data_IF_068313563176
#
_entry.id   IF_068313563176
#
_cell.length_a   1.000
_cell.length_b   1.000
_cell.length_c   1.000
_cell.angle_alpha   90.00
_cell.angle_beta   90.00
_cell.angle_gamma   90.00
#
_symmetry.space_group_name_H-M   'P 1'
#
loop_
_entity.id
_entity.type
_entity.pdbx_description
1 polymer ?
#
# COMPACT_ATOMS: atom_id res chain seq x y z
N UNK A 1 -30.73 49.50 -22.94
CA UNK A 1 -30.66 47.82 -22.40
C UNK A 1 -29.44 47.71 -21.55
N UNK A 2 -29.41 47.60 -20.39
CA UNK A 2 -28.46 46.97 -19.50
C UNK A 2 -29.26 46.52 -18.15
N UNK A 3 -29.98 45.43 -17.76
CA UNK A 3 -30.21 45.18 -16.25
C UNK A 3 -28.98 44.67 -15.74
N UNK A 4 -29.29 45.22 -14.67
CA UNK A 4 -28.39 45.06 -13.34
C UNK A 4 -29.32 43.78 -12.45
N UNK A 5 -28.38 42.71 -12.90
CA UNK A 5 -28.46 41.56 -12.44
C UNK A 5 -27.58 41.91 -10.48
N UNK A 6 -28.44 41.59 -9.50
CA UNK A 6 -27.64 41.97 -8.25
C UNK A 6 -26.81 40.07 -8.23
N UNK A 7 -25.92 39.95 -7.84
CA UNK A 7 -25.37 38.48 -7.10
C UNK A 7 -25.13 39.20 -5.88
N UNK A 8 -26.31 37.94 -4.78
CA UNK A 8 -26.52 37.55 -4.28
C UNK A 8 -25.14 36.96 -3.42
N UNK A 9 -24.34 38.06 -2.33
CA UNK A 9 -23.44 37.32 -1.57
C UNK A 9 -23.52 35.85 -0.44
N UNK A 10 -24.65 35.50 -0.86
CA UNK A 10 -24.44 33.98 -0.41
C UNK A 10 -23.67 32.64 -1.10
N UNK A 11 -23.33 33.13 -1.85
CA UNK A 11 -23.19 32.29 -3.76
C UNK A 11 -21.80 32.23 -3.36
N UNK A 12 -21.33 32.95 -2.91
CA UNK A 12 -19.72 32.95 -2.65
C UNK A 12 -19.30 31.89 -1.09
N UNK A 13 -19.68 32.03 -0.51
CA UNK A 13 -19.28 30.66 0.80
C UNK A 13 -19.54 29.58 0.34
N UNK A 14 -20.83 28.87 -0.45
CA UNK A 14 -20.48 27.74 -1.05
C UNK A 14 -19.83 27.43 -1.71
N UNK A 15 -18.91 28.15 -2.46
CA UNK A 15 -17.99 28.06 -3.28
C UNK A 15 -16.86 27.74 -2.88
N UNK A 16 -16.26 28.27 -1.46
CA UNK A 16 -14.97 27.93 -1.01
C UNK A 16 -15.38 26.78 -0.41
N UNK A 17 -16.39 26.01 0.42
CA UNK A 17 -16.19 25.16 0.81
C UNK A 17 -15.74 23.61 -0.27
N UNK A 18 -16.59 24.09 -1.36
CA UNK A 18 -15.52 23.18 -2.28
C UNK A 18 -14.18 22.67 -2.52
N UNK A 19 -13.57 23.92 -2.49
CA UNK A 19 -12.30 23.66 -2.34
C UNK A 19 -11.03 23.34 -1.08
N UNK A 20 -11.79 22.84 -0.15
CA UNK A 20 -11.38 22.10 0.73
C UNK A 20 -11.50 20.84 1.66
N UNK A 21 -12.52 20.49 0.17
CA UNK A 21 -12.61 18.88 0.33
C UNK A 21 -11.62 18.47 -0.52
N UNK A 22 -10.09 17.86 -0.03
CA UNK A 22 -9.41 16.98 -0.83
C UNK A 22 -10.00 15.86 -1.00
N UNK A 23 -10.23 15.28 -2.22
CA UNK A 23 -10.66 13.48 -2.22
C UNK A 23 -9.58 13.04 -1.75
N UNK A 24 -10.48 12.42 -0.86
CA UNK A 24 -9.92 10.79 -0.38
C UNK A 24 -9.71 10.38 -1.27
N UNK A 25 -8.13 10.33 -2.02
CA UNK A 25 -7.75 9.00 -3.06
C UNK A 25 -8.20 7.65 -2.83
N UNK A 26 -9.61 7.81 -2.55
CA UNK A 26 -9.71 5.90 -2.61
C UNK A 26 -9.16 5.52 -3.69
N UNK A 27 -8.12 4.63 -3.25
CA UNK A 27 -6.72 3.70 -4.36
C UNK A 27 -7.68 2.93 -4.95
N UNK A 28 -8.25 3.00 -6.12
CA UNK A 28 -8.60 2.12 -7.18
C UNK A 28 -7.76 0.85 -7.50
N UNK A 29 -6.56 0.67 -7.41
CA UNK A 29 -5.34 -0.19 -8.27
C UNK A 29 -4.53 0.17 -7.62
N UNK A 30 -3.48 -0.89 -6.67
CA UNK A 30 -1.85 -0.79 -6.65
C UNK A 30 -1.21 -0.29 -8.35
N UNK A 31 -0.70 0.40 -7.89
CA UNK A 31 0.32 1.10 -9.28
C UNK A 31 1.66 1.55 -8.92
N UNK A 32 2.79 0.69 -9.40
CA UNK A 32 4.16 0.97 -8.26
C UNK A 32 5.29 1.68 -9.72
N UNK A 33 5.83 2.72 -8.91
CA UNK A 33 6.52 3.62 -9.69
C UNK A 33 7.94 3.56 -9.44
N UNK A 34 8.94 3.28 -10.74
CA UNK A 34 10.73 2.88 -10.67
C UNK A 34 10.99 4.36 -9.54
N UNK A 35 11.55 4.34 -8.60
CA UNK A 35 12.01 5.39 -7.71
C UNK A 35 13.80 5.53 -7.88
N UNK A 36 14.41 4.10 -8.28
CA UNK A 36 15.60 3.94 -7.88
C UNK A 36 16.29 3.23 -9.44
N UNK A 37 17.61 3.22 -9.47
CA UNK A 37 17.83 2.25 -10.84
C UNK A 37 19.56 2.31 -10.21
N UNK A 38 19.83 1.31 -10.47
CA UNK A 38 21.41 0.57 -10.87
C UNK A 38 21.71 0.94 -9.17
N UNK A 39 20.73 0.51 -8.56
CA UNK A 39 21.27 0.34 -6.88
C UNK A 39 21.43 -0.77 -6.54
N UNK A 40 22.28 -1.36 -5.45
CA UNK A 40 22.54 -2.56 -4.80
C UNK A 40 21.29 -3.56 -4.58
N UNK A 41 21.79 -5.01 -4.27
CA UNK A 41 19.98 -5.49 -3.26
C UNK A 41 19.73 -4.80 -2.66
N UNK A 42 18.58 -5.15 -1.82
CA UNK A 42 18.26 -5.03 -0.36
C UNK A 42 19.02 -5.97 0.65
N UNK A 43 19.23 -5.39 1.97
CA UNK A 43 20.24 -6.11 2.76
C UNK A 43 19.03 -6.12 3.81
N UNK A 44 18.03 -5.29 4.48
CA UNK A 44 17.16 -5.07 4.96
C UNK A 44 15.90 -4.32 4.59
N UNK A 45 14.42 -5.11 5.74
CA UNK A 45 13.00 -4.39 5.60
C UNK A 45 12.64 -5.05 4.17
N UNK A 46 12.87 -6.69 3.94
CA UNK A 46 12.58 -7.63 2.81
C UNK A 46 11.76 -8.70 4.00
N UNK A 47 10.48 -8.73 3.33
CA UNK A 47 9.52 -9.48 3.58
C UNK A 47 9.28 -10.72 2.78
N UNK A 48 10.20 -10.75 1.54
CA UNK A 48 10.38 -12.28 0.72
C UNK A 48 11.05 -11.89 -0.12
N UNK A 49 11.54 -12.65 -0.75
CA UNK A 49 12.56 -13.14 -1.83
C UNK A 49 12.08 -14.25 -2.88
N UNK A 50 12.46 -14.11 -3.74
CA UNK A 50 12.03 -14.72 -5.02
C UNK A 50 12.55 -14.51 -6.14
N UNK A 51 12.95 -16.31 -7.01
CA UNK A 51 12.94 -16.16 -8.85
C UNK A 51 11.27 -16.08 -9.47
N UNK A 52 11.63 -14.38 -10.41
CA UNK A 52 10.69 -14.45 -10.94
C UNK A 52 11.25 -14.03 -12.51
N UNK A 53 9.95 -14.41 -13.02
CA UNK A 53 9.81 -14.17 -14.20
C UNK A 53 10.22 -13.14 -15.49
N UNK A 54 9.89 -11.84 -14.84
CA UNK A 54 9.63 -10.49 -14.94
C UNK A 54 9.34 -10.01 -14.27
N UNK A 55 9.90 -8.78 -14.04
CA UNK A 55 9.00 -7.31 -13.64
C UNK A 55 7.50 -7.33 -13.60
N UNK A 56 6.83 -7.83 -14.05
CA UNK A 56 5.88 -7.92 -13.86
C UNK A 56 5.25 -9.05 -12.93
N UNK A 57 5.60 -9.63 -13.17
CA UNK A 57 5.77 -10.82 -11.92
C UNK A 57 5.94 -10.47 -10.29
N UNK A 58 7.18 -10.00 -10.66
CA UNK A 58 7.82 -9.64 -9.38
C UNK A 58 6.89 -8.48 -8.63
N UNK A 59 5.93 -7.46 -9.50
CA UNK A 59 5.32 -6.24 -9.12
C UNK A 59 3.30 -6.90 -8.78
N UNK A 60 3.29 -7.52 -9.56
CA UNK A 60 1.92 -8.80 -8.96
C UNK A 60 2.09 -9.55 -7.99
N UNK A 61 3.35 -10.42 -7.47
CA UNK A 61 3.30 -11.03 -6.32
C UNK A 61 3.20 -9.45 -5.29
N UNK A 62 4.39 -8.34 -5.35
CA UNK A 62 3.84 -7.39 -4.34
C UNK A 62 2.39 -7.22 -4.06
N UNK A 63 1.80 -7.00 -5.03
CA UNK A 63 0.24 -6.27 -4.98
C UNK A 63 -0.42 -7.50 -4.28
N UNK A 64 -0.07 -8.53 -4.33
CA UNK A 64 -0.75 -9.86 -3.77
C UNK A 64 -0.64 -9.66 -1.93
N UNK A 65 0.50 -9.83 -2.06
CA UNK A 65 1.47 -9.52 -0.54
C UNK A 65 1.10 -8.61 0.47
N UNK A 66 0.10 -8.39 1.35
CA UNK A 66 -0.84 -7.68 2.04
C UNK A 66 0.19 -6.52 2.38
N UNK A 67 1.26 -6.72 3.17
CA UNK A 67 1.99 -5.70 3.45
C UNK A 67 3.03 -5.31 2.54
N UNK A 68 3.25 -5.34 1.49
CA UNK A 68 4.46 -5.30 0.40
C UNK A 68 3.64 -3.60 -0.14
N UNK A 69 4.69 -2.38 0.05
CA UNK A 69 4.46 -1.20 -0.48
C UNK A 69 5.47 -1.14 -1.78
N UNK A 70 6.44 -1.93 -1.76
CA UNK A 70 7.61 -1.73 -2.85
C UNK A 70 8.24 -3.16 -2.62
N UNK A 71 8.73 -3.16 -4.42
CA UNK A 71 9.59 -4.60 -4.80
C UNK A 71 11.21 -4.00 -5.42
N UNK A 72 12.38 -4.93 -5.10
CA UNK A 72 13.54 -4.54 -6.04
C UNK A 72 13.26 -5.62 -6.95
N UNK A 73 13.93 -5.04 -8.30
CA UNK A 73 13.96 -6.20 -9.01
C UNK A 73 15.20 -6.38 -9.95
N UNK A 74 16.28 -7.09 -10.22
CA UNK A 74 17.04 -7.30 -10.97
C UNK A 74 16.84 -8.25 -12.55
N UNK A 75 16.77 -7.45 -13.72
CA UNK A 75 16.09 -8.12 -15.11
C UNK A 75 17.22 -9.20 -15.60
N UNK A 76 18.46 -9.05 -14.99
CA UNK A 76 19.51 -10.19 -15.91
C UNK A 76 20.22 -10.66 -14.23
N UNK A 77 19.83 -11.83 -13.53
CA UNK A 77 20.15 -12.43 -13.03
C UNK A 77 21.06 -13.81 -12.89
N UNK A 78 21.96 -14.31 -12.92
CA UNK A 78 22.32 -15.89 -13.05
C UNK A 78 21.07 -16.84 -12.60
N UNK A 79 21.05 -18.15 -12.98
CA UNK A 79 19.87 -18.82 -13.07
C UNK A 79 19.95 -19.06 -11.80
N UNK A 80 20.92 -19.14 -10.28
CA UNK A 80 20.60 -19.74 -9.10
C UNK A 80 20.44 -18.08 -8.07
N UNK A 81 20.10 -17.48 -8.82
CA UNK A 81 20.27 -15.84 -8.07
C UNK A 81 18.25 -15.57 -8.22
N UNK A 82 18.13 -15.10 -6.89
CA UNK A 82 16.39 -14.50 -7.14
C UNK A 82 17.09 -12.85 -7.23
N UNK A 83 15.85 -12.28 -8.06
CA UNK A 83 15.98 -11.62 -8.83
C UNK A 83 14.89 -10.56 -8.14
N UNK A 84 13.87 -10.76 -7.19
CA UNK A 84 12.81 -10.06 -6.81
C UNK A 84 12.62 -9.94 -5.46
N UNK A 85 12.74 -8.90 -4.73
CA UNK A 85 12.84 -8.67 -3.01
C UNK A 85 11.70 -7.90 -2.92
N UNK A 86 10.45 -8.22 -1.73
CA UNK A 86 9.68 -7.68 -1.45
C UNK A 86 9.77 -6.65 -0.23
N UNK A 87 9.44 -5.63 -0.19
CA UNK A 87 9.24 -4.43 1.07
C UNK A 87 7.97 -3.89 1.66
N UNK A 88 7.98 -3.86 2.71
CA UNK A 88 6.69 -3.32 3.26
C UNK A 88 7.42 -1.45 3.61
N UNK A 89 8.41 -1.22 3.39
CA UNK A 89 8.56 -0.18 3.26
C UNK A 89 9.21 1.03 2.32
N UNK A 90 8.89 2.44 1.42
CA UNK A 90 9.77 2.94 0.38
C UNK A 90 10.79 3.49 1.02
N UNK A 91 11.11 3.46 2.12
CA UNK A 91 12.17 4.43 2.58
C UNK A 91 13.41 3.76 3.18
N UNK A 92 14.10 3.54 1.58
CA UNK A 92 15.33 2.58 1.82
C UNK A 92 16.09 3.68 1.17
N UNK A 93 18.27 3.20 2.38
CA UNK A 93 18.92 4.05 1.90
C UNK A 93 19.80 2.95 0.59
N UNK A 94 19.91 3.27 -0.32
CA UNK A 94 20.93 2.31 -1.21
C UNK A 94 22.83 3.26 -0.79
N UNK A 95 23.13 2.26 -0.54
CA UNK A 95 24.90 2.60 -0.37
C UNK A 95 25.14 2.48 -1.52
N UNK A 96 26.40 3.70 -1.69
CA UNK A 96 27.28 3.02 -3.32
C UNK A 96 27.63 2.17 -3.03
N UNK A 97 27.84 1.11 -4.08
CA UNK A 97 28.18 0.18 -4.13
C UNK A 97 29.50 -0.35 -4.49
N UNK A 98 30.76 -0.81 -3.65
CA UNK A 98 31.67 -1.54 -4.05
C UNK A 98 31.45 -2.87 -4.90
N UNK A 99 31.81 -2.66 -5.93
CA UNK A 99 31.41 -3.80 -6.76
C UNK A 99 30.60 -5.16 -6.60
N UNK A 100 30.24 -5.81 -7.68
CA UNK A 100 28.83 -6.68 -7.54
C UNK A 100 28.00 -6.96 -8.07
N UNK A 101 26.98 -5.83 -6.71
CA UNK A 101 25.63 -6.19 -6.86
C UNK A 101 24.87 -5.31 -7.01
N UNK A 102 25.40 -4.65 -8.32
CA UNK A 102 24.51 -3.38 -8.90
C UNK A 102 23.82 -3.35 -9.81
N UNK A 103 22.37 -2.92 -10.26
CA UNK A 103 21.99 -3.39 -11.76
C UNK A 103 20.50 -3.65 -11.27
N UNK A 104 20.62 -3.52 -9.58
CA UNK A 104 18.50 -3.66 -9.11
C UNK A 104 17.91 -1.93 -9.51
N UNK A 105 16.92 -2.69 -9.49
CA UNK A 105 16.06 -1.38 -10.14
C UNK A 105 14.63 -1.42 -8.68
N UNK A 106 14.50 -0.04 -7.82
CA UNK A 106 13.70 -0.12 -6.92
C UNK A 106 12.26 0.40 -8.01
N UNK A 107 11.32 -0.62 -7.10
CA UNK A 107 9.45 0.34 -7.24
C UNK A 107 8.67 0.67 -6.07
N UNK A 108 8.78 1.35 -5.80
CA UNK A 108 7.47 2.08 -4.64
C UNK A 108 6.43 2.30 -5.14
N UNK A 109 5.00 1.48 -4.33
CA UNK A 109 3.51 2.23 -4.49
C UNK A 109 3.50 3.77 -4.57
N UNK A 110 2.54 3.70 -5.37
CA UNK A 110 2.20 5.54 -5.95
C UNK A 110 1.16 5.58 -5.29
N UNK A 111 0.22 4.34 -4.71
CA UNK A 111 -0.86 4.40 -4.11
C UNK A 111 -0.79 2.54 -3.51
N UNK A 112 -1.10 2.81 -2.30
CA UNK A 112 -1.14 1.43 -1.91
C UNK A 112 -2.96 1.18 -1.43
N UNK A 113 -3.40 -0.21 -2.78
CA UNK A 113 -4.89 -0.30 -2.62
C UNK A 113 -4.51 -0.78 -0.67
N UNK A 114 -5.08 -0.27 0.22
CA UNK A 114 -5.39 -0.93 1.44
C UNK A 114 -6.47 -2.26 1.11
N UNK A 115 -5.79 -2.96 1.06
CA UNK A 115 -6.86 -4.31 1.29
C UNK A 115 -7.11 -4.55 2.51
N UNK A 116 -7.78 -3.87 2.96
CA UNK A 116 -9.16 -4.70 4.12
C UNK A 116 -9.58 -5.63 3.12
N UNK A 117 -9.61 -6.17 3.80
CA UNK A 117 -10.64 -7.59 3.16
C UNK A 117 -11.79 -7.25 3.31
N UNK A 118 -12.50 -6.77 1.88
CA UNK A 118 -13.73 -6.26 2.14
C UNK A 118 -14.70 -7.71 2.62
N UNK A 119 -14.27 -8.51 3.19
CA UNK A 119 -15.18 -9.47 3.54
C UNK A 119 -15.06 -9.94 5.27
N UNK A 120 -13.67 -9.02 6.02
CA UNK A 120 -13.40 -9.36 7.22
C UNK A 120 -14.77 -8.71 8.46
N UNK A 121 -15.95 -9.49 8.33
CA UNK A 121 -16.96 -8.99 9.33
C UNK A 121 -16.30 -9.37 10.82
N UNK A 122 -16.58 -8.41 11.34
CA UNK A 122 -16.58 -8.85 12.89
C UNK A 122 -17.99 -8.85 14.10
N UNK A 123 -18.20 -10.00 14.50
CA UNK A 123 -19.52 -9.84 15.09
C UNK A 123 -19.83 -9.25 16.66
N UNK A 124 -20.98 -9.17 16.96
CA UNK A 124 -21.75 -9.28 18.61
C UNK A 124 -21.06 -7.76 19.14
N UNK A 125 -20.37 -6.89 17.68
CA UNK A 125 -20.05 -5.58 18.10
C UNK A 125 -18.80 -5.48 18.10
N UNK A 126 -17.78 -6.47 17.43
CA UNK A 126 -16.54 -6.15 17.60
C UNK A 126 -15.60 -5.01 16.36
N UNK A 127 -14.73 -5.23 16.12
CA UNK A 127 -14.15 -3.52 15.65
C UNK A 127 -13.37 -3.92 14.72
N UNK A 128 -13.12 -3.98 13.86
CA UNK A 128 -12.05 -4.19 12.38
C UNK A 128 -10.40 -3.28 12.93
N UNK A 129 -9.96 -3.60 13.49
CA UNK A 129 -8.52 -3.43 13.64
C UNK A 129 -7.75 -3.26 12.34
N UNK A 130 -7.73 -2.47 11.25
CA UNK A 130 -7.43 -2.16 9.80
C UNK A 130 -5.91 -2.59 9.64
N UNK A 131 -4.91 -1.90 10.47
CA UNK A 131 -3.78 -2.10 10.88
C UNK A 131 -2.96 -3.56 11.00
N UNK A 132 -4.51 -4.08 11.54
CA UNK A 132 -3.91 -5.68 12.24
C UNK A 132 -4.50 -7.07 11.26
N UNK A 133 -5.56 -6.24 10.50
CA UNK A 133 -6.08 -7.59 9.76
C UNK A 133 -7.26 -8.23 11.12
N UNK A 134 -7.41 -7.61 12.24
CA UNK A 134 -7.87 -8.55 13.40
C UNK A 134 -9.03 -7.65 13.90
N UNK A 135 -10.37 -8.32 14.62
CA UNK A 135 -11.46 -7.79 15.17
C UNK A 135 -10.82 -8.02 16.93
N UNK A 136 -11.47 -6.50 17.40
CA UNK A 136 -11.17 -6.11 18.90
C UNK A 136 -12.76 -6.80 19.06
N UNK A 137 -12.73 -7.81 20.18
CA UNK A 137 -14.15 -7.74 20.69
C UNK A 137 -14.08 -7.52 22.08
N UNK A 138 -15.35 -7.27 22.27
CA UNK A 138 -16.11 -7.00 23.46
C UNK A 138 -15.41 -8.02 24.64
N UNK A 139 -15.76 -7.84 25.86
CA UNK A 139 -15.31 -8.45 26.69
C UNK A 139 -15.94 -9.51 27.59
N UNK A 140 -16.85 -9.88 26.93
CA UNK A 140 -17.83 -11.14 26.60
C UNK A 140 -17.93 -11.86 25.51
N UNK A 141 -16.68 -11.50 24.02
CA UNK A 141 -16.67 -12.40 23.42
C UNK A 141 -15.27 -12.75 22.60
N UNK A 142 -15.37 -13.45 22.45
CA UNK A 142 -13.57 -14.19 21.72
C UNK A 142 -14.18 -14.66 20.59
N UNK A 143 -12.81 -15.21 19.78
CA UNK A 143 -12.70 -16.01 18.55
C UNK A 143 -11.88 -14.67 17.11
N UNK A 144 -11.86 -14.96 16.30
CA UNK A 144 -11.08 -14.40 14.81
C UNK A 144 -12.11 -13.27 14.60
N UNK A 145 -13.64 -13.32 14.65
CA UNK A 145 -14.01 -12.67 14.09
C UNK A 145 -15.53 -12.52 15.66
N UNK A 146 -14.90 -12.37 16.67
CA UNK A 146 -16.17 -12.28 17.97
C UNK A 146 -17.57 -12.98 17.92
N UNK A 147 -17.08 -14.45 17.38
CA UNK A 147 -17.96 -15.56 17.39
C UNK A 147 -18.60 -16.24 18.51
N UNK A 148 -17.86 -15.92 19.56
CA UNK A 148 -18.05 -16.87 20.20
C UNK A 148 -18.30 -16.24 21.96
N UNK A 149 -19.07 -16.54 22.59
CA UNK A 149 -19.63 -15.67 24.05
C UNK A 149 -18.34 -16.39 25.34
N UNK A 150 -17.67 -15.78 25.71
CA UNK A 150 -16.83 -15.97 26.70
C UNK A 150 -17.78 -15.88 28.09
N UNK A 151 -18.20 -17.72 28.44
CA UNK A 151 -18.78 -18.26 29.01
C UNK A 151 -18.28 -18.34 30.84
N UNK A 152 -18.26 -17.55 31.53
CA UNK A 152 -18.06 -16.91 32.77
C UNK A 152 -18.72 -18.24 33.95
#
# INVERSE_FOLDING_TARGET
>A
MAKFFEIDLISLSLLIFCSLVQPEETCKSSYFNKRYQDISRLKEDIISESRQRSLVHCGSSCSRHRFCIAYNYKENCKENETNCQLSDTTKHKFEKTSHGDNGWTFYGAVCKKMFIREDKECNNGGNLILDLDKCDCPDDFEGEHCETKISK
#
